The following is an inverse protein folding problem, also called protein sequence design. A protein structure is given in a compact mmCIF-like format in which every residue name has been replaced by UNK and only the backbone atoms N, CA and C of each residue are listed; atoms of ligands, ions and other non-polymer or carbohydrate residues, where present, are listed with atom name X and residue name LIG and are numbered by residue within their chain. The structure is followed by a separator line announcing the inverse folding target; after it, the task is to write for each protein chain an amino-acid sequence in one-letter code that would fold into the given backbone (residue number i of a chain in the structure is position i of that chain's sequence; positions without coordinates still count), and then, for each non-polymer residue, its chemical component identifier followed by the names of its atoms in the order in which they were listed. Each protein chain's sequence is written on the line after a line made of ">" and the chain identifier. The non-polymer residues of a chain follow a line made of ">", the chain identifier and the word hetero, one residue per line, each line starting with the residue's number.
data_IF_123640147395
#
_entry.id   IF_123640147395
#
_cell.length_a   1.000
_cell.length_b   1.000
_cell.length_c   1.000
_cell.angle_alpha   90.00
_cell.angle_beta   90.00
_cell.angle_gamma   90.00
#
_symmetry.space_group_name_H-M   'P 1'
#
loop_
_entity.id
_entity.type
_entity.pdbx_description
1 polymer ?
#
# COMPACT_ATOMS: atom_id res chain seq x y z
N UNK A 1 74.00 -14.36 -0.30
CA UNK A 1 73.52 -13.46 0.97
C UNK A 1 72.80 -14.59 1.83
N UNK A 2 72.89 -13.94 3.23
CA UNK A 2 72.68 -14.34 3.85
C UNK A 2 70.52 -14.74 3.95
N UNK A 3 69.83 -15.43 4.79
CA UNK A 3 70.43 -15.93 6.20
C UNK A 3 69.36 -16.99 6.47
N UNK A 4 70.12 -17.90 7.59
CA UNK A 4 69.06 -19.38 7.90
C UNK A 4 68.26 -18.00 8.75
N UNK A 5 67.17 -18.98 9.76
CA UNK A 5 66.63 -20.14 9.74
C UNK A 5 66.22 -20.20 11.48
N UNK A 6 64.99 -21.39 11.42
CA UNK A 6 64.50 -21.45 12.49
C UNK A 6 63.29 -21.57 13.14
N UNK A 7 62.22 -21.97 13.09
CA UNK A 7 60.83 -22.33 14.09
C UNK A 7 60.97 -22.26 15.35
N UNK A 8 60.37 -21.54 16.48
CA UNK A 8 60.20 -22.07 17.82
C UNK A 8 58.81 -22.00 18.05
N UNK A 9 58.31 -22.83 19.03
CA UNK A 9 56.63 -22.73 19.39
C UNK A 9 55.98 -22.11 20.45
N UNK A 10 54.90 -22.50 20.43
CA UNK A 10 53.82 -22.35 21.64
C UNK A 10 53.76 -21.80 22.82
N UNK A 11 52.83 -21.00 23.14
CA UNK A 11 51.96 -20.80 24.52
C UNK A 11 50.25 -20.91 24.70
N UNK A 12 49.83 -21.38 25.76
CA UNK A 12 49.16 -21.29 25.93
C UNK A 12 48.47 -20.14 26.39
N UNK A 13 46.91 -19.59 26.26
CA UNK A 13 46.37 -18.53 26.75
C UNK A 13 44.64 -18.23 26.72
N UNK A 14 44.01 -19.05 27.39
CA UNK A 14 43.00 -19.60 28.13
C UNK A 14 41.13 -18.83 28.18
N UNK A 15 40.75 -19.75 27.22
CA UNK A 15 39.01 -19.68 28.22
C UNK A 15 38.24 -18.70 28.44
N UNK A 16 37.67 -17.70 28.44
CA UNK A 16 36.17 -17.41 28.42
C UNK A 16 35.18 -18.04 28.19
N UNK A 17 34.53 -18.79 29.10
CA UNK A 17 32.94 -18.99 28.83
C UNK A 17 32.25 -17.99 29.48
N UNK A 18 31.32 -17.02 28.71
CA UNK A 18 30.12 -16.40 29.01
C UNK A 18 28.99 -17.07 28.71
N UNK A 19 28.57 -17.75 29.52
CA UNK A 19 26.93 -18.68 29.98
C UNK A 19 26.05 -17.46 30.11
N UNK A 20 25.43 -16.86 29.62
CA UNK A 20 24.02 -16.07 29.68
C UNK A 20 22.93 -17.09 29.76
N UNK A 21 22.68 -17.27 31.42
CA UNK A 21 21.13 -18.17 31.93
C UNK A 21 19.87 -17.30 31.40
N UNK A 22 18.54 -17.60 30.88
CA UNK A 22 17.16 -17.06 30.70
C UNK A 22 17.00 -16.32 32.34
N UNK A 23 16.72 -15.32 32.23
CA UNK A 23 15.14 -15.07 32.88
C UNK A 23 14.48 -14.51 32.58
N UNK A 24 13.01 -15.11 31.81
CA UNK A 24 11.87 -14.43 32.06
C UNK A 24 11.02 -14.30 33.19
N UNK A 25 10.34 -13.48 33.24
CA UNK A 25 9.30 -12.85 33.93
C UNK A 25 8.26 -13.10 33.96
N UNK A 26 7.45 -13.65 34.97
CA UNK A 26 6.32 -14.59 34.34
C UNK A 26 5.46 -13.53 33.95
N UNK A 27 3.96 -13.53 33.88
CA UNK A 27 2.73 -12.86 33.56
C UNK A 27 2.08 -12.27 35.27
N UNK A 28 1.32 -11.44 34.67
CA UNK A 28 0.56 -10.70 35.77
C UNK A 28 -0.52 -10.03 35.31
N UNK A 29 -1.68 -9.52 34.79
CA UNK A 29 -2.84 -8.57 33.94
C UNK A 29 -2.99 -8.09 35.05
N UNK A 30 -2.56 -6.25 34.75
CA UNK A 30 -3.35 -5.30 34.84
C UNK A 30 -4.40 -4.89 34.06
N UNK A 31 -5.47 -4.74 34.44
CA UNK A 31 -6.40 -4.08 34.01
C UNK A 31 -6.52 -2.62 33.38
N UNK A 32 -5.60 -2.28 31.83
CA UNK A 32 -5.92 -1.20 31.59
C UNK A 32 -7.20 -0.63 31.25
N UNK A 33 -7.73 0.71 32.01
CA UNK A 33 -9.15 1.39 31.83
C UNK A 33 -9.11 2.41 30.85
N UNK A 34 -9.86 1.74 29.48
CA UNK A 34 -9.67 2.53 28.47
C UNK A 34 -10.03 3.82 29.08
N UNK A 35 -9.15 5.25 28.73
CA UNK A 35 -9.69 6.41 29.19
C UNK A 35 -9.37 7.10 26.97
N UNK A 36 -10.20 7.83 26.99
CA UNK A 36 -10.23 8.34 25.77
C UNK A 36 -9.32 9.76 25.51
N UNK A 37 -8.06 8.89 24.60
CA UNK A 37 -7.50 10.29 24.03
C UNK A 37 -8.48 11.15 23.39
N UNK A 38 -8.27 12.43 23.63
CA UNK A 38 -8.97 13.39 22.56
C UNK A 38 -8.51 13.85 20.86
N UNK A 39 -9.94 13.58 19.89
CA UNK A 39 -9.02 14.25 19.16
C UNK A 39 -8.96 15.97 19.22
N UNK A 40 -7.59 16.33 18.87
CA UNK A 40 -7.02 17.54 18.45
C UNK A 40 -7.60 17.79 17.35
N UNK A 41 -8.49 18.89 16.85
CA UNK A 41 -8.65 20.50 16.34
C UNK A 41 -7.92 19.88 14.80
N UNK A 42 -8.61 19.79 13.58
CA UNK A 42 -9.03 20.29 12.30
C UNK A 42 -8.10 21.75 12.50
N UNK A 43 -7.31 22.41 11.61
CA UNK A 43 -7.11 23.56 10.92
C UNK A 43 -8.23 24.03 10.56
N UNK A 44 -8.29 25.43 10.47
CA UNK A 44 -9.45 26.12 10.18
C UNK A 44 -9.44 26.48 8.87
N UNK A 45 -9.55 26.27 7.75
CA UNK A 45 -9.87 26.82 6.48
C UNK A 45 -10.86 28.12 6.09
N UNK A 46 -9.82 29.34 6.23
CA UNK A 46 -10.59 30.64 5.96
C UNK A 46 -11.39 30.39 4.00
N UNK A 47 -12.93 30.47 4.66
CA UNK A 47 -13.42 30.82 3.58
C UNK A 47 -14.05 32.06 3.85
N UNK A 48 -13.79 33.10 2.50
CA UNK A 48 -14.19 34.74 2.05
C UNK A 48 -15.71 34.11 1.90
N UNK A 49 -16.69 35.18 2.14
CA UNK A 49 -18.59 34.80 2.29
C UNK A 49 -18.31 35.47 0.88
N UNK A 50 -19.93 35.13 0.08
CA UNK A 50 -20.34 35.43 -1.24
C UNK A 50 -20.89 36.78 -1.20
N UNK A 51 -20.87 37.38 -2.10
CA UNK A 51 -21.86 38.11 -2.90
C UNK A 51 -22.96 38.09 -3.49
N UNK A 52 -24.45 38.29 -3.22
CA UNK A 52 -25.58 37.79 -4.35
C UNK A 52 -25.83 39.58 -4.91
N UNK A 53 -26.85 39.43 -6.18
CA UNK A 53 -27.54 40.01 -5.94
C UNK A 53 -28.95 39.23 -6.60
N UNK A 54 -29.57 39.69 -6.18
CA UNK A 54 -31.38 39.21 -6.63
C UNK A 54 -31.96 39.06 -7.93
N UNK A 55 -32.74 38.04 -8.55
CA UNK A 55 -33.83 38.35 -9.14
C UNK A 55 -34.95 37.41 -9.25
N UNK A 56 -35.87 37.74 -8.35
CA UNK A 56 -37.31 36.98 -9.18
C UNK A 56 -38.41 37.31 -9.84
N UNK A 57 -39.15 36.91 -10.78
CA UNK A 57 -40.07 35.66 -10.22
C UNK A 57 -40.55 35.10 -11.28
N UNK A 58 -41.35 33.78 -11.50
CA UNK A 58 -42.77 33.55 -11.23
C UNK A 58 -42.99 32.22 -10.98
N UNK A 59 -43.91 31.72 -9.97
CA UNK A 59 -44.33 30.66 -10.66
C UNK A 59 -46.20 30.47 -11.33
N UNK A 60 -46.16 29.49 -11.80
CA UNK A 60 -47.67 28.80 -10.85
C UNK A 60 -47.99 27.03 -10.77
N UNK A 61 -48.01 27.24 -9.85
CA UNK A 61 -49.54 25.97 -9.50
C UNK A 61 -49.43 24.45 -9.90
N UNK A 62 -49.30 23.41 -8.79
CA UNK A 62 -49.64 22.28 -8.76
C UNK A 62 -49.90 21.28 -10.18
N UNK A 63 -49.65 19.70 -10.01
CA UNK A 63 -51.17 18.86 -8.86
C UNK A 63 -50.16 17.76 -8.36
N UNK A 64 -50.68 16.69 -7.70
CA UNK A 64 -50.46 15.82 -6.89
C UNK A 64 -51.02 14.43 -7.56
N UNK A 65 -49.98 13.32 -7.50
CA UNK A 65 -50.47 11.89 -7.53
C UNK A 65 -48.75 11.46 -6.95
N UNK A 66 -49.48 10.51 -5.84
CA UNK A 66 -49.45 9.53 -5.01
C UNK A 66 -49.39 8.23 -5.34
N UNK A 67 -48.92 8.13 -4.41
CA UNK A 67 -47.70 6.37 -4.05
C UNK A 67 -48.72 5.49 -4.27
N UNK A 68 -48.53 4.40 -4.49
CA UNK A 68 -48.67 2.92 -3.95
C UNK A 68 -48.31 2.55 -2.90
N UNK A 69 -48.64 1.11 -1.95
CA UNK A 69 -48.62 1.43 -0.83
C UNK A 69 -47.54 -0.44 -0.57
N UNK A 70 -46.31 -0.58 0.41
CA UNK A 70 -45.94 -1.45 0.73
C UNK A 70 -46.89 -2.57 1.04
N UNK A 71 -46.43 -3.82 0.64
CA UNK A 71 -47.09 -5.39 1.31
C UNK A 71 -46.30 -5.72 1.80
N UNK A 72 -46.50 -6.82 3.09
CA UNK A 72 -45.61 -7.07 3.84
C UNK A 72 -46.07 -8.60 4.21
N UNK A 73 -44.81 -9.19 4.38
CA UNK A 73 -45.19 -10.87 4.95
C UNK A 73 -45.61 -11.57 4.10
N UNK A 74 -44.84 -13.15 3.69
CA UNK A 74 -44.62 -14.04 4.06
C UNK A 74 -43.64 -14.70 4.70
N UNK A 75 -43.75 -15.22 5.81
CA UNK A 75 -42.23 -15.88 6.73
C UNK A 75 -42.44 -17.30 6.35
N UNK A 76 -41.60 -18.48 5.37
CA UNK A 76 -40.97 -19.57 5.81
C UNK A 76 -39.78 -19.77 6.00
N UNK A 77 -39.49 -20.82 6.81
CA UNK A 77 -38.72 -20.83 7.75
C UNK A 77 -38.17 -22.58 7.01
N UNK A 78 -37.17 -22.68 5.98
CA UNK A 78 -36.62 -23.92 5.65
C UNK A 78 -35.11 -24.09 6.17
N UNK A 79 -34.30 -24.41 7.22
CA UNK A 79 -33.07 -24.66 7.22
C UNK A 79 -32.68 -25.78 7.01
N UNK A 80 -31.40 -25.81 5.85
CA UNK A 80 -30.54 -26.50 5.44
C UNK A 80 -29.64 -27.17 6.23
N UNK A 81 -29.26 -28.71 6.57
CA UNK A 81 -28.65 -28.92 7.66
C UNK A 81 -27.23 -28.84 7.28
N UNK A 82 -26.18 -28.63 8.32
CA UNK A 82 -24.71 -28.90 8.15
C UNK A 82 -24.04 -29.54 7.01
N UNK A 83 -22.98 -29.57 6.27
CA UNK A 83 -22.60 -30.49 5.73
C UNK A 83 -21.23 -29.89 5.54
N UNK A 84 -20.15 -30.34 5.81
CA UNK A 84 -18.50 -29.47 5.43
C UNK A 84 -18.35 -30.04 4.53
N UNK A 85 -18.05 -28.98 3.52
CA UNK A 85 -17.36 -28.94 2.16
C UNK A 85 -17.90 -28.11 1.57
N UNK A 86 -18.50 -26.95 0.96
CA UNK A 86 -18.77 -25.73 0.57
C UNK A 86 -18.58 -24.64 0.96
N UNK A 87 -16.90 -24.28 0.34
CA UNK A 87 -16.55 -22.78 0.56
C UNK A 87 -17.38 -22.32 -0.85
N UNK A 88 -18.77 -21.54 -0.09
CA UNK A 88 -19.11 -20.62 -1.16
C UNK A 88 -18.05 -19.94 -1.09
N UNK A 89 -17.47 -19.76 -2.40
CA UNK A 89 -17.20 -17.80 -3.07
C UNK A 89 -18.25 -17.21 -2.70
N UNK A 90 -18.35 -16.24 -1.60
CA UNK A 90 -19.29 -14.97 -1.18
C UNK A 90 -19.60 -14.34 -3.03
N UNK A 91 -19.88 -15.13 -3.81
CA UNK A 91 -20.72 -14.64 -5.13
C UNK A 91 -21.81 -13.06 -4.45
N UNK A 92 -21.57 -12.08 -4.21
CA UNK A 92 -22.40 -11.32 -3.96
C UNK A 92 -21.88 -10.49 -5.71
N UNK A 93 -23.32 -10.40 -6.24
CA UNK A 93 -23.29 -9.85 -7.75
C UNK A 93 -23.00 -7.96 -7.55
N UNK A 94 -21.89 -8.32 -7.44
CA UNK A 94 -21.03 -6.09 -6.91
C UNK A 94 -20.42 -6.83 -8.21
N UNK A 95 -21.07 -6.26 -9.73
CA UNK A 95 -20.30 -5.83 -10.36
C UNK A 95 -18.66 -5.40 -9.79
N UNK A 96 -17.48 -5.97 -10.27
CA UNK A 96 -16.31 -5.32 -9.65
C UNK A 96 -15.73 -4.04 -10.69
N UNK A 97 -16.20 -2.80 -9.76
CA UNK A 97 -16.16 -1.71 -11.04
C UNK A 97 -14.62 -1.13 -10.88
N UNK A 98 -13.59 -1.71 -10.52
CA UNK A 98 -12.56 -1.70 -10.77
C UNK A 98 -11.93 -1.35 -12.17
N UNK A 99 -12.34 -1.87 -12.93
CA UNK A 99 -11.91 -1.37 -14.60
C UNK A 99 -12.76 -0.35 -15.26
N UNK A 100 -13.87 -0.04 -14.79
CA UNK A 100 -14.37 1.55 -15.10
C UNK A 100 -14.01 2.77 -14.17
N UNK A 101 -13.88 2.76 -12.79
CA UNK A 101 -13.56 3.49 -12.22
C UNK A 101 -12.05 3.98 -12.34
N UNK A 102 -10.91 2.75 -12.96
CA UNK A 102 -9.38 3.31 -12.74
C UNK A 102 -9.60 3.92 -14.48
N UNK A 103 -10.45 3.62 -15.13
CA UNK A 103 -10.82 4.40 -16.53
C UNK A 103 -11.53 5.76 -16.59
N UNK A 104 -11.65 6.00 -16.00
CA UNK A 104 -12.43 6.88 -15.77
C UNK A 104 -11.32 8.31 -14.93
N UNK A 105 -11.11 7.91 -14.07
CA UNK A 105 -9.93 8.10 -13.28
C UNK A 105 -8.51 8.41 -14.40
N UNK A 106 -8.51 7.89 -15.43
CA UNK A 106 -7.08 8.18 -16.33
C UNK A 106 -7.87 9.10 -16.77
N UNK A 107 -9.46 8.69 -17.47
CA UNK A 107 -9.84 9.96 -18.16
C UNK A 107 -10.15 11.25 -17.89
N UNK A 108 -9.92 11.61 -16.70
CA UNK A 108 -10.43 12.71 -15.94
C UNK A 108 -8.97 13.12 -15.48
N UNK A 109 -8.15 12.52 -14.92
CA UNK A 109 -6.42 12.81 -14.89
C UNK A 109 -6.13 13.44 -16.04
N UNK A 110 -6.24 12.84 -17.37
CA UNK A 110 -5.95 12.80 -18.69
C UNK A 110 -4.52 11.76 -18.95
N UNK A 111 -4.20 10.44 -18.02
CA UNK A 111 -3.45 9.82 -17.90
C UNK A 111 -3.41 8.79 -18.69
N UNK A 112 -2.11 8.33 -19.50
CA UNK A 112 -2.38 7.51 -20.69
C UNK A 112 -1.73 6.15 -19.77
N UNK A 113 -0.39 6.65 -18.89
CA UNK A 113 -0.18 5.14 -17.88
C UNK A 113 -0.69 5.43 -16.52
N UNK A 114 -0.88 3.86 -15.67
CA UNK A 114 -1.06 3.80 -14.11
C UNK A 114 -0.31 2.61 -14.08
N UNK A 115 -0.33 2.31 -13.00
CA UNK A 115 0.41 0.96 -11.90
C UNK A 115 1.24 1.61 -11.45
N UNK A 116 2.05 1.16 -10.54
CA UNK A 116 3.39 0.69 -9.36
C UNK A 116 4.54 1.22 -9.84
N UNK A 117 5.23 1.95 -9.16
CA UNK A 117 6.64 2.30 -8.76
C UNK A 117 7.05 1.59 -7.35
N UNK A 118 8.22 0.08 -8.08
CA UNK A 118 8.73 -1.02 -7.26
C UNK A 118 10.27 -0.77 -7.34
N UNK A 119 10.66 -0.38 -6.02
CA UNK A 119 12.20 -0.25 -5.62
C UNK A 119 12.58 -1.58 -5.58
N UNK A 120 13.42 -2.28 -6.00
CA UNK A 120 14.69 -3.11 -5.60
C UNK A 120 15.44 -2.48 -4.75
N UNK A 121 15.45 -2.59 -3.45
CA UNK A 121 16.86 -2.11 -2.32
C UNK A 121 17.84 -3.20 -1.76
N UNK A 122 17.47 -4.59 -2.63
CA UNK A 122 18.49 -5.77 -1.99
C UNK A 122 19.01 -6.08 -3.15
N UNK A 123 20.11 -6.86 -3.28
CA UNK A 123 21.20 -7.64 -4.92
C UNK A 123 21.47 -8.66 -4.37
N UNK A 124 20.95 -9.73 -3.42
CA UNK A 124 22.05 -10.55 -3.07
C UNK A 124 21.50 -11.83 -3.74
N UNK A 125 20.06 -11.85 -3.94
CA UNK A 125 19.28 -12.85 -5.14
C UNK A 125 18.70 -11.90 -6.57
N UNK A 126 19.32 -12.90 -7.42
CA UNK A 126 18.65 -12.53 -8.77
C UNK A 126 17.47 -12.94 -9.02
N UNK A 127 17.43 -14.22 -8.60
CA UNK A 127 16.16 -15.47 -9.17
C UNK A 127 14.90 -15.05 -8.29
N UNK A 128 14.94 -14.44 -7.09
CA UNK A 128 13.99 -15.02 -5.77
C UNK A 128 13.34 -13.06 -6.48
N UNK A 129 14.26 -12.07 -7.67
CA UNK A 129 13.72 -10.83 -7.57
C UNK A 129 13.15 -11.11 -9.08
N UNK A 130 13.29 -11.89 -10.04
CA UNK A 130 12.76 -12.10 -10.98
C UNK A 130 11.62 -13.03 -10.95
N UNK A 131 11.39 -13.82 -9.95
CA UNK A 131 10.51 -14.41 -9.50
C UNK A 131 9.49 -13.99 -9.06
N UNK A 132 9.81 -12.37 -8.17
CA UNK A 132 8.79 -11.60 -7.72
C UNK A 132 8.52 -10.95 -8.75
N UNK A 133 9.25 -10.11 -9.87
CA UNK A 133 8.66 -9.66 -11.22
C UNK A 133 7.82 -10.69 -11.76
N UNK A 134 7.91 -11.87 -12.07
CA UNK A 134 7.29 -12.55 -12.72
C UNK A 134 5.92 -12.85 -11.97
N UNK A 135 5.90 -12.66 -10.28
CA UNK A 135 4.70 -12.88 -9.91
C UNK A 135 3.88 -11.95 -10.15
N UNK A 136 4.00 -10.70 -9.88
CA UNK A 136 3.48 -9.51 -9.73
C UNK A 136 2.61 -9.30 -11.53
N UNK A 137 3.45 -9.30 -12.25
CA UNK A 137 3.14 -9.23 -13.70
C UNK A 137 1.67 -10.29 -13.75
N UNK A 138 2.00 -11.63 -13.40
CA UNK A 138 1.13 -12.78 -14.06
C UNK A 138 -0.12 -12.49 -13.19
N UNK A 139 0.17 -12.03 -11.90
CA UNK A 139 -1.38 -12.26 -11.20
C UNK A 139 -2.13 -11.20 -11.52
N UNK A 140 -1.81 -9.78 -11.76
CA UNK A 140 -2.15 -8.52 -12.53
C UNK A 140 -3.27 -8.52 -13.68
N UNK A 141 -2.29 -9.72 -14.35
CA UNK A 141 -2.78 -10.12 -15.95
C UNK A 141 -4.16 -11.18 -15.55
N UNK A 142 -3.90 -12.14 -14.41
CA UNK A 142 -4.97 -12.38 -14.56
C UNK A 142 -6.13 -11.98 -13.83
N UNK A 143 -6.22 -11.20 -12.77
CA UNK A 143 -7.21 -10.28 -12.17
C UNK A 143 -7.68 -9.43 -12.93
N UNK A 144 -6.75 -8.79 -13.79
CA UNK A 144 -7.24 -7.80 -15.17
C UNK A 144 -8.02 -8.78 -16.27
N UNK A 145 -8.15 -10.16 -16.32
CA UNK A 145 -8.88 -10.89 -17.29
C UNK A 145 -10.41 -11.43 -16.66
N UNK A 146 -10.07 -11.66 -15.69
CA UNK A 146 -10.99 -11.77 -14.49
C UNK A 146 -11.93 -10.99 -14.42
N UNK A 147 -11.93 -9.93 -14.10
CA UNK A 147 -12.55 -8.15 -14.09
C UNK A 147 -12.81 -7.91 -15.56
N UNK A 148 -12.47 -8.65 -16.61
CA UNK A 148 -12.84 -7.94 -18.18
C UNK A 148 -12.32 -6.65 -18.61
N UNK A 149 -10.99 -6.08 -18.22
CA UNK A 149 -10.21 -5.37 -18.35
C UNK A 149 -10.21 -4.93 -19.96
N UNK A 150 -11.10 -3.54 -20.63
CA UNK A 150 -10.94 -3.44 -21.89
C UNK A 150 -9.13 -3.67 -21.86
N UNK A 151 -8.69 -4.09 -23.39
CA UNK A 151 -7.31 -3.79 -23.93
C UNK A 151 -7.05 -2.52 -23.59
N UNK A 152 -7.81 -1.75 -24.22
CA UNK A 152 -6.93 -0.22 -24.12
C UNK A 152 -6.29 0.16 -22.34
N UNK A 153 -7.70 0.09 -21.38
CA UNK A 153 -7.08 -0.12 -19.88
C UNK A 153 -5.65 -0.88 -19.51
N UNK A 154 -5.88 -2.32 -19.73
CA UNK A 154 -4.92 -3.21 -19.60
C UNK A 154 -3.47 -3.10 -20.70
N UNK A 155 -3.71 -2.15 -21.57
CA UNK A 155 -2.40 -1.49 -22.12
C UNK A 155 -1.64 -0.21 -21.47
N UNK A 156 -2.22 0.41 -20.88
CA UNK A 156 -1.63 1.18 -19.99
C UNK A 156 -1.34 0.69 -18.60
N UNK A 157 -1.24 0.11 -18.29
CA UNK A 157 -0.49 -0.71 -16.91
C UNK A 157 0.95 -1.10 -17.34
N UNK A 158 1.43 -0.06 -16.42
CA UNK A 158 2.66 -0.32 -16.17
C UNK A 158 3.37 -0.69 -15.06
N UNK A 159 3.94 -1.44 -14.40
CA UNK A 159 4.76 -1.81 -13.33
C UNK A 159 6.46 -1.24 -13.75
N UNK A 160 6.83 -0.31 -13.03
CA UNK A 160 7.73 0.08 -13.33
C UNK A 160 8.95 0.10 -12.51
N UNK A 161 9.81 -0.83 -12.66
CA UNK A 161 10.61 -1.36 -11.73
C UNK A 161 12.10 -0.71 -12.02
N UNK A 162 12.35 -0.16 -10.59
CA UNK A 162 13.93 0.75 -10.40
C UNK A 162 14.78 -0.08 -9.53
N UNK A 163 15.85 -0.04 -10.27
CA UNK A 163 16.94 -1.62 -10.02
C UNK A 163 18.47 -1.23 -9.99
N UNK A 164 18.90 0.28 -10.15
CA UNK A 164 19.85 0.86 -10.00
C UNK A 164 20.56 0.43 -8.43
N UNK A 165 21.79 -0.49 -8.13
CA UNK A 165 22.59 -0.74 -7.37
C UNK A 165 23.12 0.32 -6.55
N UNK A 166 23.31 1.19 -7.55
CA UNK A 166 24.62 2.23 -7.23
C UNK A 166 23.74 2.89 -6.21
N UNK A 167 22.08 3.21 -6.38
CA UNK A 167 21.74 4.29 -6.01
C UNK A 167 20.59 3.45 -4.60
N UNK A 168 20.21 2.39 -4.62
CA UNK A 168 19.23 1.33 -3.91
C UNK A 168 19.15 0.44 -3.07
N UNK A 169 21.07 -0.04 -2.88
CA UNK A 169 20.65 -0.97 -2.17
C UNK A 169 21.15 -0.31 -0.52
N UNK A 170 20.27 -1.21 -0.13
CA UNK A 170 20.08 -0.56 1.74
C UNK A 170 19.64 0.61 1.79
N UNK A 171 19.35 1.77 0.73
CA UNK A 171 18.37 2.84 0.55
C UNK A 171 17.27 2.85 1.77
N UNK A 172 17.71 3.99 2.85
CA UNK A 172 16.36 4.42 3.24
C UNK A 172 14.89 4.51 2.69
N UNK A 173 13.32 4.26 3.24
CA UNK A 173 12.51 4.96 3.11
C UNK A 173 12.89 6.85 2.72
N UNK A 174 13.09 7.36 3.22
CA UNK A 174 13.63 8.61 3.20
C UNK A 174 14.55 8.90 1.97
N UNK A 175 15.45 8.42 1.85
CA UNK A 175 16.16 8.23 0.44
C UNK A 175 15.07 7.83 -0.21
N UNK A 176 14.41 6.99 -0.65
CA UNK A 176 13.47 6.44 -1.61
C UNK A 176 12.49 7.74 -2.00
N UNK A 177 11.89 8.35 -0.93
CA UNK A 177 10.67 9.66 -1.14
C UNK A 177 11.69 10.50 -2.08
N UNK A 178 12.74 10.76 -1.42
CA UNK A 178 13.56 11.86 -2.29
C UNK A 178 13.74 11.48 -3.87
N UNK A 179 14.52 10.37 -4.02
CA UNK A 179 14.36 9.98 -5.39
C UNK A 179 13.11 9.56 -5.89
N UNK A 180 12.12 9.17 -5.79
CA UNK A 180 10.62 9.16 -5.93
C UNK A 180 10.10 10.38 -6.45
N UNK A 181 9.96 11.46 -5.42
CA UNK A 181 9.67 12.86 -6.00
C UNK A 181 10.24 13.42 -7.24
N UNK A 182 11.36 12.99 -7.06
CA UNK A 182 12.23 13.41 -7.97
C UNK A 182 11.92 12.79 -10.02
N UNK A 183 11.61 11.86 -9.38
CA UNK A 183 11.18 10.51 -10.35
C UNK A 183 9.94 11.04 -10.95
N UNK A 184 8.55 11.38 -10.10
CA UNK A 184 7.88 11.86 -9.99
C UNK A 184 7.48 13.32 -11.15
N UNK A 185 8.49 14.21 -10.99
CA UNK A 185 9.15 15.33 -12.03
C UNK A 185 9.09 15.01 -13.28
N UNK A 186 10.05 14.12 -13.45
CA UNK A 186 10.25 13.81 -14.97
C UNK A 186 9.01 12.75 -15.48
N UNK A 187 8.74 11.80 -14.43
CA UNK A 187 7.54 10.87 -15.14
C UNK A 187 6.53 11.33 -15.51
N UNK A 188 5.55 12.48 -15.09
CA UNK A 188 4.72 12.83 -15.26
C UNK A 188 4.62 13.53 -16.62
N UNK A 189 5.66 14.55 -17.27
CA UNK A 189 5.87 14.90 -18.75
C UNK A 189 6.03 14.19 -19.68
N UNK A 190 6.75 12.98 -19.74
CA UNK A 190 7.00 12.22 -20.51
C UNK A 190 5.84 10.65 -20.41
N UNK A 191 5.08 10.31 -19.43
CA UNK A 191 4.32 9.26 -19.37
C UNK A 191 2.78 10.16 -19.30
N UNK A 192 2.59 11.19 -19.06
CA UNK A 192 1.10 11.81 -19.16
C UNK A 192 1.20 12.62 -19.94
N UNK A 193 0.95 13.18 -21.85
CA UNK A 193 1.41 13.67 -22.49
C UNK A 193 0.31 14.22 -22.98
N UNK A 194 -0.79 13.96 -22.34
CA UNK A 194 -2.01 14.71 -22.03
C UNK A 194 -2.52 15.29 -21.33
N UNK A 195 -1.75 15.38 -20.03
CA UNK A 195 -1.88 16.35 -19.02
C UNK A 195 -1.19 17.52 -19.10
N UNK A 196 -1.44 18.46 -19.96
CA UNK A 196 -0.88 19.77 -20.12
C UNK A 196 -0.79 20.53 -19.13
N UNK A 197 -1.46 20.27 -18.20
CA UNK A 197 -1.60 21.55 -17.29
C UNK A 197 -1.25 21.41 -16.30
N UNK A 198 -0.57 19.75 -15.66
CA UNK A 198 0.04 18.82 -14.67
C UNK A 198 -0.34 19.45 -13.18
N UNK A 199 -1.82 19.54 -13.61
CA UNK A 199 -2.66 20.12 -11.82
C UNK A 199 -2.99 19.15 -11.21
N UNK A 200 -2.98 17.85 -11.56
CA UNK A 200 -4.25 16.68 -10.38
C UNK A 200 -2.82 15.26 -10.45
N UNK A 201 -1.42 15.93 -10.50
CA UNK A 201 -0.77 15.17 -10.56
C UNK A 201 -1.16 13.91 -9.03
N UNK A 202 -1.28 14.74 -8.07
CA UNK A 202 -1.49 14.60 -6.49
C UNK A 202 -2.46 13.54 -5.79
N UNK A 203 -3.03 13.71 -6.93
CA UNK A 203 -4.26 12.66 -7.28
C UNK A 203 -4.03 11.32 -7.64
N UNK A 204 -3.19 10.63 -8.39
CA UNK A 204 -2.99 9.79 -8.65
C UNK A 204 -1.98 8.66 -8.05
N UNK A 205 -2.77 7.72 -8.03
CA UNK A 205 -2.02 6.67 -6.72
C UNK A 205 -0.37 6.51 -7.10
N UNK A 206 -0.20 6.03 -8.51
CA UNK A 206 0.89 6.09 -9.50
C UNK A 206 2.13 6.78 -8.80
N UNK A 207 1.71 8.01 -8.38
CA UNK A 207 2.57 9.68 -8.18
C UNK A 207 2.66 10.05 -6.90
N UNK A 208 2.00 8.87 -6.21
CA UNK A 208 1.72 9.23 -4.82
C UNK A 208 1.91 8.23 -3.91
N UNK A 209 2.33 6.43 -4.57
CA UNK A 209 2.88 5.65 -3.81
C UNK A 209 3.84 5.07 -4.62
N UNK A 210 4.72 3.93 -3.60
CA UNK A 210 5.53 2.98 -4.25
C UNK A 210 5.81 1.95 -3.53
N UNK A 211 6.11 0.85 -4.21
CA UNK A 211 6.43 -0.46 -3.68
C UNK A 211 8.05 -0.45 -3.31
N UNK A 212 8.40 -0.92 -1.88
CA UNK A 212 10.24 -0.77 -1.56
C UNK A 212 9.87 -2.96 -1.38
N UNK A 213 11.07 -3.45 -1.73
CA UNK A 213 11.45 -4.62 -2.16
C UNK A 213 12.72 -4.70 -1.59
N UNK A 214 12.99 -5.54 0.15
CA UNK A 214 14.24 -5.40 0.96
C UNK A 214 13.83 -7.07 0.53
N UNK A 215 15.43 -7.60 1.43
CA UNK A 215 15.69 -9.24 1.49
C UNK A 215 14.53 -10.10 2.08
N UNK A 216 14.20 -9.17 2.92
CA UNK A 216 12.67 -9.70 3.63
C UNK A 216 11.41 -10.49 2.71
N UNK A 217 11.31 -9.36 1.56
CA UNK A 217 10.21 -9.28 0.65
C UNK A 217 10.35 -10.27 0.03
N UNK A 218 11.75 -10.61 -0.56
CA UNK A 218 12.09 -11.38 -1.24
C UNK A 218 12.34 -13.00 -1.03
N UNK A 219 12.46 -12.89 0.24
CA UNK A 219 12.43 -13.72 1.29
C UNK A 219 11.31 -14.80 1.16
N UNK A 220 10.28 -13.99 1.25
CA UNK A 220 9.00 -14.30 1.85
C UNK A 220 8.34 -14.99 0.41
N UNK A 221 8.82 -14.50 -1.05
CA UNK A 221 8.49 -14.41 -2.05
C UNK A 221 9.35 -15.72 -2.71
N UNK A 222 10.05 -16.16 -2.26
CA UNK A 222 10.75 -18.11 -2.71
C UNK A 222 9.31 -18.75 -2.78
N UNK A 223 8.90 -18.66 -0.80
CA UNK A 223 7.85 -19.65 -0.69
C UNK A 223 6.27 -19.25 -1.74
N UNK A 224 5.90 -18.31 -1.99
CA UNK A 224 5.34 -18.01 -2.82
C UNK A 224 4.73 -19.06 -4.23
N UNK A 225 3.63 -19.65 -3.97
CA UNK A 225 3.22 -20.56 -4.99
C UNK A 225 2.58 -19.60 -6.27
N UNK A 226 2.72 -19.58 -7.57
CA UNK A 226 2.07 -18.82 -8.33
C UNK A 226 0.47 -19.40 -8.71
N UNK A 227 -0.08 -20.36 -7.79
CA UNK A 227 -1.35 -20.99 -8.00
C UNK A 227 -1.78 -20.64 -6.78
N UNK A 228 -1.55 -19.99 -5.56
CA UNK A 228 -1.90 -20.13 -4.25
C UNK A 228 -1.78 -18.37 -4.21
N UNK A 229 -2.62 -17.75 -4.27
CA UNK A 229 -2.78 -16.04 -3.98
C UNK A 229 -2.33 -15.94 -2.55
N UNK A 230 -2.94 -16.70 -1.68
CA UNK A 230 -2.83 -16.30 -0.37
C UNK A 230 -1.58 -16.30 0.11
N UNK A 231 -0.50 -16.73 -0.66
CA UNK A 231 0.76 -16.91 -0.10
C UNK A 231 1.97 -15.95 -0.70
N UNK A 232 1.89 -15.06 -1.10
CA UNK A 232 3.13 -14.15 -1.78
C UNK A 232 3.98 -13.01 -0.51
N UNK A 233 3.03 -13.62 0.65
CA UNK A 233 3.81 -12.78 1.37
C UNK A 233 3.86 -11.80 1.94
N UNK A 234 4.34 -10.71 2.42
CA UNK A 234 4.30 -9.40 3.02
C UNK A 234 5.11 -8.24 2.14
N UNK A 235 4.60 -7.36 1.23
CA UNK A 235 5.22 -6.10 0.51
C UNK A 235 5.06 -4.86 1.37
N UNK A 236 6.35 -4.41 1.07
CA UNK A 236 6.24 -2.77 2.11
C UNK A 236 6.01 -1.96 1.21
N UNK A 237 4.79 -1.05 1.65
CA UNK A 237 4.18 0.03 0.31
C UNK A 237 4.24 1.44 1.54
N UNK A 238 4.61 2.54 0.61
CA UNK A 238 5.35 3.30 1.21
C UNK A 238 4.27 4.72 0.59
N UNK A 239 4.18 6.13 1.39
CA UNK A 239 3.63 6.85 0.84
C UNK A 239 4.80 8.27 0.97
N UNK A 240 4.12 9.22 -0.50
CA UNK A 240 5.17 10.07 -0.80
C UNK A 240 5.08 10.70 -0.70
N UNK A 241 3.65 11.70 0.39
CA UNK A 241 3.55 13.31 -0.09
C UNK A 241 4.18 14.24 0.34
N UNK A 242 3.81 15.10 0.19
CA UNK A 242 4.89 16.56 0.40
C UNK A 242 5.01 16.75 2.06
N UNK A 243 4.11 16.24 3.12
CA UNK A 243 4.20 15.97 4.25
C UNK A 243 5.03 14.74 4.31
N UNK A 244 5.57 13.82 3.93
CA UNK A 244 6.20 13.26 4.11
C UNK A 244 7.97 13.12 3.74
N UNK A 245 7.69 14.32 2.82
CA UNK A 245 9.86 14.74 2.83
C UNK A 245 10.10 15.88 3.46
N UNK A 246 9.20 16.46 4.60
CA UNK A 246 9.52 17.47 5.63
C UNK A 246 10.31 16.76 6.88
N UNK A 247 11.50 16.77 6.82
CA UNK A 247 12.53 15.98 8.08
C UNK A 247 12.02 16.40 9.57
N UNK A 248 11.42 17.80 9.73
CA UNK A 248 11.20 17.85 11.22
C UNK A 248 10.05 17.72 11.63
N UNK A 249 8.99 17.16 10.94
CA UNK A 249 7.34 16.80 11.18
C UNK A 249 8.08 15.39 11.15
N UNK A 250 8.86 14.96 10.53
CA UNK A 250 9.29 13.19 10.40
C UNK A 250 9.86 13.08 11.82
N UNK A 251 10.37 13.39 12.00
CA UNK A 251 11.52 13.43 13.42
C UNK A 251 10.48 13.42 14.34
N UNK A 252 9.22 14.85 14.42
CA UNK A 252 8.60 14.96 15.28
C UNK A 252 6.99 13.27 15.51
N UNK A 253 6.82 13.36 14.05
CA UNK A 253 6.36 12.19 14.44
C UNK A 253 6.16 10.84 15.17
N UNK A 254 8.11 10.39 14.68
CA UNK A 254 8.83 9.44 15.71
C UNK A 254 8.50 9.36 17.26
N UNK A 255 8.72 11.07 17.74
CA UNK A 255 8.78 10.78 19.26
C UNK A 255 7.17 10.48 19.86
N UNK A 256 6.34 10.73 19.12
CA UNK A 256 4.73 9.99 19.47
C UNK A 256 4.55 8.72 19.51
N UNK A 257 5.59 8.06 18.50
CA UNK A 257 4.99 6.41 18.03
C UNK A 257 5.31 5.66 18.76
N UNK A 258 4.88 4.67 19.95
CA UNK A 258 5.47 3.44 20.72
C UNK A 258 5.98 2.53 19.60
N UNK A 259 6.74 2.97 18.37
CA UNK A 259 6.96 2.00 17.39
C UNK A 259 8.19 1.85 17.32
N UNK A 260 8.71 0.85 16.93
CA UNK A 260 10.69 1.03 16.57
C UNK A 260 11.31 1.80 15.34
N UNK A 261 10.57 2.16 14.31
CA UNK A 261 10.81 2.94 13.22
C UNK A 261 9.71 4.28 12.96
N UNK A 262 8.52 4.37 13.88
CA UNK A 262 7.51 5.87 14.01
C UNK A 262 7.32 6.21 12.68
N UNK A 263 7.64 5.80 11.87
CA UNK A 263 6.83 6.22 9.95
C UNK A 263 5.36 5.79 9.18
N UNK A 264 4.90 6.48 10.10
CA UNK A 264 3.32 6.58 9.31
C UNK A 264 2.69 6.21 7.88
N UNK A 265 4.09 6.46 7.22
CA UNK A 265 4.38 6.63 5.86
C UNK A 265 4.21 5.53 5.20
N UNK A 266 4.49 5.10 6.11
CA UNK A 266 4.77 2.94 5.17
C UNK A 266 3.41 1.63 6.27
N UNK A 267 3.42 1.19 5.55
CA UNK A 267 2.68 -0.28 5.85
C UNK A 267 2.98 -1.21 5.06
N UNK A 268 2.94 -2.76 5.37
CA UNK A 268 2.84 -3.87 4.86
C UNK A 268 1.53 -4.19 4.42
N UNK A 269 1.54 -4.38 3.26
CA UNK A 269 0.52 -5.18 2.40
C UNK A 269 0.51 -6.68 2.13
N UNK A 270 -0.35 -7.92 1.72
CA UNK A 270 -0.29 -8.53 1.33
C UNK A 270 0.07 -8.44 0.31
N UNK A 271 1.47 -9.20 -0.54
CA UNK A 271 1.85 -9.38 -2.45
C UNK A 271 0.45 -9.16 -3.00
N UNK A 272 -0.29 -10.08 -2.64
CA UNK A 272 -1.46 -10.38 -3.79
C UNK A 272 -2.14 -8.85 -3.73
N UNK A 273 -2.19 -8.28 -3.43
CA UNK A 273 -2.84 -6.81 -2.95
C UNK A 273 -1.34 -5.35 -3.87
N UNK A 274 -1.22 -6.32 -4.41
CA UNK A 274 -0.05 -5.48 -5.18
C UNK A 274 -0.65 -5.25 -6.69
N UNK A 275 -1.47 -5.26 -6.74
CA UNK A 275 -2.77 -5.35 -8.57
C UNK A 275 -3.89 -4.31 -8.73
N UNK A 276 -4.42 -4.40 -9.77
CA UNK A 276 -5.62 -3.23 -10.20
C UNK A 276 -6.38 -3.21 -9.23
N UNK A 277 -6.96 -3.98 -8.46
CA UNK A 277 -7.92 -3.58 -7.42
C UNK A 277 -7.44 -2.56 -6.14
N UNK A 278 -6.62 -2.99 -5.74
CA UNK A 278 -5.40 -2.08 -4.80
C UNK A 278 -5.27 -1.29 -5.10
N UNK A 279 -5.22 -0.38 -6.32
CA UNK A 279 -4.73 0.44 -7.03
C UNK A 279 -5.89 1.31 -7.30
N UNK A 280 -7.04 0.88 -7.79
CA UNK A 280 -7.87 1.55 -7.74
C UNK A 280 -8.49 2.56 -6.09
N UNK A 281 -8.56 1.49 -5.26
CA UNK A 281 -9.17 1.36 -3.74
C UNK A 281 -8.38 2.42 -2.93
N UNK A 282 -7.04 2.17 -2.94
CA UNK A 282 -6.26 3.22 -2.54
C UNK A 282 -6.05 4.64 -3.26
N UNK A 283 -5.94 4.35 -4.06
CA UNK A 283 -6.32 6.16 -5.71
C UNK A 283 -7.34 6.75 -5.24
N UNK A 284 -8.79 6.15 -4.85
CA UNK A 284 -9.94 6.93 -5.06
C UNK A 284 -9.84 8.07 -3.75
N UNK A 285 -9.20 7.96 -2.61
CA UNK A 285 -8.77 9.05 -2.15
C UNK A 285 -7.96 9.07 -0.85
N UNK A 286 -7.20 10.01 -0.74
CA UNK A 286 -5.85 10.15 0.62
C UNK A 286 -6.34 9.70 1.69
N UNK A 287 -7.53 9.72 2.47
CA UNK A 287 -7.86 8.91 3.23
C UNK A 287 -8.19 7.74 3.91
N UNK A 288 -8.40 6.87 2.55
CA UNK A 288 -8.03 5.72 2.30
C UNK A 288 -6.89 5.21 2.65
N UNK A 289 -6.01 5.92 2.80
CA UNK A 289 -4.17 5.27 3.39
C UNK A 289 -4.92 4.75 4.98
N UNK A 290 -5.50 6.11 5.62
CA UNK A 290 -6.24 5.65 7.10
C UNK A 290 -7.22 4.21 6.88
N UNK A 291 -7.60 3.55 6.00
CA UNK A 291 -8.40 2.39 5.91
C UNK A 291 -8.05 1.38 6.26
N UNK A 292 -7.02 1.18 5.01
CA UNK A 292 -6.00 0.02 5.24
C UNK A 292 -4.70 0.47 6.18
N UNK A 293 -3.92 1.58 6.88
CA UNK A 293 -2.88 1.27 7.64
C UNK A 293 -2.87 0.87 8.73
N UNK A 294 -2.10 -0.43 8.67
CA UNK A 294 -1.62 -0.62 9.59
C UNK A 294 -0.21 -0.95 10.26
N UNK A 295 0.20 -0.59 11.31
CA UNK A 295 1.66 0.00 11.81
C UNK A 295 2.43 -1.65 11.91
N UNK A 296 3.92 -1.33 10.99
CA UNK A 296 4.78 -2.20 11.01
C UNK A 296 5.47 -3.05 11.65
N UNK A 297 5.30 -4.18 12.52
CA UNK A 297 5.61 -5.30 11.42
C UNK A 297 4.22 -5.91 10.87
N UNK A 298 3.15 -5.08 11.15
CA UNK A 298 1.80 -5.67 10.76
C UNK A 298 1.12 -7.10 11.47
N UNK A 299 -0.16 -7.41 11.02
CA UNK A 299 -0.55 -8.69 11.68
C UNK A 299 0.35 -9.74 12.67
N UNK A 300 0.46 -9.43 13.94
CA UNK A 300 1.19 -10.41 14.75
C UNK A 300 -0.43 -11.55 15.17
N UNK A 301 -0.41 -12.59 13.91
CA UNK A 301 -1.30 -13.51 14.08
C UNK A 301 -0.91 -14.00 15.35
N UNK A 302 -1.79 -14.25 16.48
CA UNK A 302 -2.09 -14.70 17.37
C UNK A 302 -3.48 -15.56 17.67
#
# INVERSE_FOLDING_TARGET
>A
MASFCWIRPLQVGHSIRRSYRSRAPLSTPCFSTYQKSRHLQKPRFFCPTPRSPTLHPSSPRYISSSTPPFHTLTHIDIAPQNTPGEHRHFELNYIDDTPYNIFDDLRYLKHDKWGWVIYRCTYGDDEAWAKFQKIINERSRNEMTELGFSRKLASGLEWTYLSDQSLFDGASRDQLRQHFHSWVTEAKTSEQPRDVDGKNYDLAARYQFFVYVDEAVLRATIDADLNNYAVCGLVNFVRCWDIDLDPEWREEAREYTDQEDGDEGWMQIVGDMVGPCFYEVIGGNTENWYAFYTPPPGFRNY
#
